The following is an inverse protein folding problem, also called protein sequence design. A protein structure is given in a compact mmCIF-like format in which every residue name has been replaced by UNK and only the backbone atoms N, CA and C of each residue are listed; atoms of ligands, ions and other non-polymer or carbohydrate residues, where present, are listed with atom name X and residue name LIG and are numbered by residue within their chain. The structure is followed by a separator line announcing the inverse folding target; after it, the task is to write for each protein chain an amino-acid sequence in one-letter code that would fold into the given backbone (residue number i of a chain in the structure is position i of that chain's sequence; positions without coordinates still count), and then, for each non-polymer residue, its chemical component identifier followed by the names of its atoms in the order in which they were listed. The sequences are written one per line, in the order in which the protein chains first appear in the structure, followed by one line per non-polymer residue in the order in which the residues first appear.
data_IF_545421690288
#
_entry.id   IF_545421690288
#
_cell.length_a   1.000
_cell.length_b   1.000
_cell.length_c   1.000
_cell.angle_alpha   90.00
_cell.angle_beta   90.00
_cell.angle_gamma   90.00
#
_symmetry.space_group_name_H-M   'P 1'
#
loop_
_entity.id
_entity.type
_entity.pdbx_description
1 polymer ?
#
# COMPACT_ATOMS: atom_id res chain seq x y z
N UNK A 1 -6.75 -3.42 5.14
CA UNK A 1 -5.75 -4.45 4.21
C UNK A 1 -5.80 -3.76 3.19
N UNK A 2 -4.94 -4.03 2.03
CA UNK A 2 -4.96 -4.04 0.90
C UNK A 2 -4.69 -4.93 0.13
N UNK A 3 -5.58 -5.91 -1.19
CA UNK A 3 -5.08 -6.79 -1.46
C UNK A 3 -5.25 -7.04 -3.05
N UNK A 4 -4.15 -7.31 -3.46
CA UNK A 4 -3.07 -7.40 -4.51
C UNK A 4 -2.86 -8.42 -5.22
N UNK A 5 -3.63 -8.98 -6.76
CA UNK A 5 -3.36 -9.66 -7.21
C UNK A 5 -2.20 -9.80 -8.03
N UNK A 6 -1.16 -11.15 -7.66
CA UNK A 6 0.13 -11.54 -7.97
C UNK A 6 0.22 -11.41 -9.04
N UNK A 7 -0.44 -11.27 -10.32
CA UNK A 7 -0.39 -11.18 -11.76
C UNK A 7 -0.31 -9.99 -12.25
N UNK A 8 -0.62 -8.52 -11.22
CA UNK A 8 -0.69 -7.08 -11.69
C UNK A 8 1.13 -6.88 -11.43
N UNK A 9 1.84 -7.86 -10.79
CA UNK A 9 3.31 -7.40 -10.59
C UNK A 9 4.26 -8.68 -11.76
N UNK A 10 5.22 -8.41 -12.58
CA UNK A 10 6.01 -9.20 -13.02
C UNK A 10 7.30 -9.38 -12.73
N UNK A 11 7.78 -8.72 -10.87
CA UNK A 11 9.13 -8.86 -10.71
C UNK A 11 9.11 -9.69 -9.89
N UNK A 12 9.99 -9.80 -8.94
CA UNK A 12 10.14 -10.56 -7.54
C UNK A 12 9.10 -10.61 -7.00
N UNK A 13 9.75 -11.50 -5.65
CA UNK A 13 8.28 -11.36 -4.51
C UNK A 13 8.66 -10.27 -3.58
N UNK A 14 7.54 -9.71 -3.68
CA UNK A 14 7.27 -8.41 -2.71
C UNK A 14 7.69 -8.78 -1.15
N UNK A 15 8.59 -8.00 -0.16
CA UNK A 15 8.35 -8.94 0.96
C UNK A 15 7.80 -6.76 1.76
N UNK A 16 8.12 -5.86 1.15
CA UNK A 16 7.98 -4.51 1.63
C UNK A 16 7.43 -3.63 0.14
N UNK A 17 6.80 -2.34 0.49
CA UNK A 17 6.50 -1.18 -0.27
C UNK A 17 6.45 -0.15 0.63
N UNK A 18 7.08 0.25 -0.45
CA UNK A 18 6.80 1.83 0.00
C UNK A 18 5.22 2.59 -0.45
N UNK A 19 4.35 3.34 0.26
CA UNK A 19 3.08 3.75 0.60
C UNK A 19 3.39 4.90 0.26
N UNK A 20 2.69 5.79 -1.09
CA UNK A 20 2.84 7.41 -1.41
C UNK A 20 1.51 7.44 -0.86
N UNK A 21 1.32 8.64 -0.26
CA UNK A 21 0.21 9.56 -0.34
C UNK A 21 -0.09 10.73 -1.12
N UNK A 22 -0.44 10.77 -2.08
CA UNK A 22 -0.62 11.85 -3.29
C UNK A 22 -1.21 12.89 -3.01
N UNK A 23 -2.47 12.73 -2.95
CA UNK A 23 -3.72 13.21 -2.39
C UNK A 23 -4.89 12.95 -1.51
N UNK A 24 -5.91 13.66 -1.34
CA UNK A 24 -7.29 13.03 -0.41
C UNK A 24 -7.81 11.91 -0.63
N UNK A 25 -7.28 11.55 -1.91
CA UNK A 25 -8.08 10.40 -2.36
C UNK A 25 -6.92 9.36 -3.18
N UNK A 26 -5.77 9.51 -3.48
CA UNK A 26 -5.56 8.71 -4.31
C UNK A 26 -3.82 8.33 -3.28
N UNK A 27 -3.52 7.37 -3.04
CA UNK A 27 -2.56 6.06 -2.57
C UNK A 27 -1.53 5.23 -3.83
N UNK A 28 -0.84 5.27 -3.74
CA UNK A 28 0.23 4.56 -4.85
C UNK A 28 1.53 3.84 -3.78
N UNK A 29 1.40 2.39 -4.47
CA UNK A 29 2.17 1.20 -3.86
C UNK A 29 3.66 1.26 -4.74
N UNK A 30 4.88 1.72 -4.40
CA UNK A 30 5.99 1.22 -5.08
C UNK A 30 7.26 0.19 -4.72
N UNK A 31 7.46 -0.72 -5.15
CA UNK A 31 8.94 -1.43 -4.47
C UNK A 31 9.95 -0.74 -4.39
N UNK A 32 10.25 0.52 -5.04
CA UNK A 32 11.24 1.22 -5.04
C UNK A 32 11.36 2.96 -4.90
N UNK A 33 11.98 3.12 -4.58
CA UNK A 33 11.37 4.75 -4.53
C UNK A 33 11.05 5.30 -6.06
N UNK A 34 10.29 6.26 -5.68
CA UNK A 34 9.84 7.03 -7.73
C UNK A 34 10.40 8.13 -7.24
N UNK A 35 11.14 8.94 -7.73
CA UNK A 35 11.67 10.09 -7.63
C UNK A 35 10.82 11.46 -7.49
N UNK A 36 9.94 11.14 -8.59
CA UNK A 36 8.66 11.98 -8.59
C UNK A 36 7.63 12.31 -7.33
N UNK A 37 7.27 10.90 -6.75
CA UNK A 37 6.39 10.76 -5.62
C UNK A 37 7.29 11.08 -4.41
N UNK A 38 8.49 10.73 -4.62
CA UNK A 38 9.44 11.40 -3.20
C UNK A 38 9.95 13.02 -3.03
N UNK A 39 9.24 13.88 -4.15
CA UNK A 39 8.75 15.23 -3.74
C UNK A 39 7.71 15.78 -3.87
N UNK A 40 6.69 14.87 -4.67
CA UNK A 40 5.35 15.32 -4.41
C UNK A 40 4.40 15.03 -3.32
N UNK A 41 5.05 13.91 -2.46
CA UNK A 41 3.89 12.89 -1.98
C UNK A 41 3.99 14.04 -0.52
N UNK A 42 2.50 14.12 0.00
CA UNK A 42 2.46 14.49 1.27
C UNK A 42 2.84 13.78 1.74
N UNK A 43 2.80 12.67 2.30
CA UNK A 43 3.78 12.02 3.10
C UNK A 43 3.92 10.27 2.28
N UNK A 44 4.94 9.66 2.54
CA UNK A 44 5.29 7.95 2.57
C UNK A 44 5.55 7.32 3.58
N UNK A 45 5.11 5.99 3.71
CA UNK A 45 5.40 5.21 5.11
C UNK A 45 6.31 3.87 4.12
N UNK A 46 6.16 3.28 5.11
CA UNK A 46 6.83 1.33 4.94
C UNK A 46 5.63 0.71 5.19
N UNK A 47 4.83 -0.22 3.62
CA UNK A 47 4.11 -1.04 4.33
C UNK A 47 5.07 -2.85 4.09
N UNK A 48 4.48 -3.45 4.72
CA UNK A 48 4.65 -5.14 5.09
C UNK A 48 3.80 -5.63 4.27
N UNK A 49 4.41 -6.51 3.13
CA UNK A 49 3.43 -7.65 2.18
C UNK A 49 3.92 -9.24 2.21
N UNK A 50 3.16 -9.27 2.26
CA UNK A 50 3.15 -10.89 2.14
C UNK A 50 1.93 -11.79 1.14
N UNK A 51 2.42 -12.76 0.51
CA UNK A 51 2.13 -13.31 -0.54
C UNK A 51 1.28 -14.55 0.46
N UNK A 52 -0.04 -14.32 0.16
CA UNK A 52 -1.04 -15.61 0.23
C UNK A 52 -1.83 -15.68 -0.82
N UNK A 53 -2.28 -17.08 -0.67
CA UNK A 53 -2.77 -17.75 -2.42
C UNK A 53 -2.92 -16.89 -3.64
N UNK A 54 -1.69 -16.47 -3.72
CA UNK A 54 -1.24 -15.62 -5.51
C UNK A 54 -2.08 -14.34 -4.92
N UNK A 55 -2.22 -13.77 -3.98
CA UNK A 55 -2.14 -12.34 -3.38
C UNK A 55 -1.61 -11.99 -2.73
N UNK A 56 -0.71 -10.59 -3.11
CA UNK A 56 -0.39 -10.09 -1.61
C UNK A 56 -0.89 -9.13 -0.86
N UNK A 57 -1.21 -9.18 0.31
CA UNK A 57 -1.31 -8.74 1.61
C UNK A 57 -0.84 -7.92 1.73
N UNK A 58 -0.94 -6.06 1.72
CA UNK A 58 -0.26 -5.21 1.98
C UNK A 58 -1.08 -4.41 3.45
N UNK A 59 -0.25 -4.69 4.46
CA UNK A 59 -0.32 -3.90 5.75
C UNK A 59 -0.45 -2.92 5.58
N UNK A 60 -1.06 -1.74 5.62
CA UNK A 60 -0.92 0.04 5.59
C UNK A 60 -0.91 -0.16 6.79
N UNK A 61 -0.08 0.82 6.97
CA UNK A 61 0.64 1.42 8.13
C UNK A 61 -0.18 2.31 9.11
N UNK A 62 -0.82 2.37 9.73
CA UNK A 62 -1.89 3.25 10.74
C UNK A 62 -1.79 4.60 10.26
N UNK A 63 -0.86 5.59 9.90
CA UNK A 63 -1.17 7.07 9.94
C UNK A 63 -1.84 7.53 8.29
N UNK A 64 -1.62 5.74 7.26
CA UNK A 64 -2.54 5.75 6.11
C UNK A 64 -3.71 5.87 6.62
N UNK A 65 -4.57 4.92 7.35
CA UNK A 65 -5.73 4.62 7.53
C UNK A 65 -5.90 6.19 8.34
N UNK A 66 -5.60 6.92 9.29
CA UNK A 66 -5.32 8.71 9.99
C UNK A 66 -5.49 9.49 8.84
N UNK A 67 -4.75 9.20 8.35
CA UNK A 67 -5.08 10.15 6.94
C UNK A 67 -5.86 10.73 6.04
N UNK A 68 -6.51 9.44 5.90
CA UNK A 68 -7.71 9.23 4.76
C UNK A 68 -8.73 8.93 5.55
N UNK A 69 -8.53 8.60 6.73
CA UNK A 69 -9.78 8.69 7.70
C UNK A 69 -10.77 7.59 7.27
N UNK A 70 -9.70 6.30 6.82
CA UNK A 70 -10.29 4.56 6.20
C UNK A 70 -10.74 4.44 7.86
N UNK A 71 -11.97 3.71 7.48
CA UNK A 71 -12.52 3.29 9.11
C UNK A 71 -12.70 1.94 8.57
N UNK A 72 -13.00 0.98 9.48
CA UNK A 72 -13.54 -0.45 8.99
C UNK A 72 -14.58 -0.75 8.21
N UNK A 73 -15.23 0.13 8.00
CA UNK A 73 -16.21 -0.14 6.89
C UNK A 73 -15.95 -0.10 5.35
N UNK A 74 -14.40 0.73 5.13
CA UNK A 74 -14.13 0.95 4.06
C UNK A 74 -13.06 -0.17 4.15
N UNK A 75 -12.51 -1.35 4.58
CA UNK A 75 -12.47 -2.52 4.49
C UNK A 75 -12.57 -3.90 5.31
N UNK A 76 -12.74 -4.81 4.87
CA UNK A 76 -12.96 -5.90 5.04
C UNK A 76 -12.45 -6.44 6.16
N UNK A 77 -12.04 -6.79 7.02
CA UNK A 77 -11.05 -7.62 7.99
C UNK A 77 -11.48 -9.20 8.19
N UNK A 78 -10.77 -10.21 6.77
CA UNK A 78 -11.28 -11.94 7.68
C UNK A 78 -10.52 -13.14 8.11
N UNK A 79 -10.99 -13.22 9.19
CA UNK A 79 -10.17 -14.12 10.20
C UNK A 79 -9.99 -15.33 9.26
#
# INVERSE_FOLDING_TARGET
MIRVDRRLWTGPALSRLIVYALDVAHLVLAPEPVLDYERTALFKEKARVSLDDGQYLVELPRKVYDFYHLNEADYTVMA
#
